data_IF_203707725894
#
_entry.id   IF_203707725894
#
_cell.length_a   1.000
_cell.length_b   1.000
_cell.length_c   1.000
_cell.angle_alpha   90.00
_cell.angle_beta   90.00
_cell.angle_gamma   90.00
#
_symmetry.space_group_name_H-M   'P 1'
#
loop_
_entity.id
_entity.type
_entity.pdbx_description
1 polymer ?
#
# COMPACT_ATOMS: atom_id res chain seq x y z
N UNK A 1 11.52 11.01 -10.64
CA UNK A 1 10.54 9.91 -10.76
C UNK A 1 10.35 9.19 -9.03
N UNK A 2 8.93 8.32 -8.79
CA UNK A 2 9.04 7.66 -8.14
C UNK A 2 7.55 6.93 -7.49
N UNK A 3 7.23 6.66 -6.46
CA UNK A 3 6.10 5.22 -6.59
C UNK A 3 5.06 6.12 -6.01
N UNK A 4 3.91 6.08 -6.27
CA UNK A 4 2.66 6.07 -5.95
C UNK A 4 2.04 5.04 -5.13
N UNK A 5 1.06 4.67 -4.10
CA UNK A 5 0.57 3.84 -3.87
C UNK A 5 -0.61 3.77 -4.21
N UNK A 6 -0.69 2.30 -5.01
CA UNK A 6 -2.45 2.37 -5.58
C UNK A 6 -3.27 1.80 -4.24
N UNK A 7 -2.52 1.01 -3.32
CA UNK A 7 -3.28 -0.04 -2.13
C UNK A 7 -2.62 0.01 -1.49
N UNK A 8 -3.07 -0.10 0.46
CA UNK A 8 -2.36 -0.15 0.85
C UNK A 8 -2.92 -0.32 2.41
N UNK A 9 -3.69 -2.10 2.74
CA UNK A 9 -4.04 -2.76 3.61
C UNK A 9 -3.19 -3.07 5.01
N UNK A 10 -3.64 -2.57 5.90
CA UNK A 10 -3.26 -2.55 7.33
C UNK A 10 -4.15 -3.26 8.37
N UNK A 11 -3.36 -4.03 9.06
CA UNK A 11 -4.13 -4.91 10.33
C UNK A 11 -4.67 -3.94 11.02
N UNK A 12 -3.47 -3.03 11.45
CA UNK A 12 -3.49 -2.23 13.12
C UNK A 12 -4.72 -0.99 12.87
N UNK A 13 -5.54 -0.74 13.55
CA UNK A 13 -6.04 1.09 13.77
C UNK A 13 -4.67 1.94 13.47
N UNK A 14 -3.92 1.94 14.94
CA UNK A 14 -2.71 2.43 15.01
C UNK A 14 -1.57 2.38 14.20
N UNK A 15 -1.47 2.01 12.29
CA UNK A 15 -0.50 1.72 11.67
C UNK A 15 -1.69 2.47 10.72
N UNK A 16 -3.13 2.51 10.61
CA UNK A 16 -3.87 3.13 9.69
C UNK A 16 -3.69 4.79 10.14
N UNK A 17 -4.06 5.09 11.14
CA UNK A 17 -4.56 6.37 11.49
C UNK A 17 -3.02 6.87 11.07
N UNK A 18 -1.90 6.51 12.11
CA UNK A 18 -0.82 7.58 12.55
C UNK A 18 0.06 7.67 10.69
N UNK A 19 -0.21 6.58 9.85
CA UNK A 19 0.01 6.47 8.46
C UNK A 19 -0.50 7.49 7.50
N UNK A 20 -1.72 7.83 7.93
CA UNK A 20 -2.78 8.68 7.35
C UNK A 20 -2.54 10.27 7.45
N UNK A 21 -2.51 10.46 9.00
CA UNK A 21 -2.46 11.58 9.93
C UNK A 21 -0.99 12.40 9.51
N UNK A 22 -0.01 11.44 9.26
CA UNK A 22 1.36 11.87 9.42
C UNK A 22 1.87 11.98 7.94
N UNK A 23 1.55 11.10 7.20
CA UNK A 23 2.30 10.76 5.81
C UNK A 23 1.48 11.25 4.70
N UNK A 24 -0.17 11.25 4.90
CA UNK A 24 -0.88 11.01 3.97
C UNK A 24 -1.47 9.86 3.65
N UNK A 25 -0.48 8.44 3.75
CA UNK A 25 -0.84 7.66 3.20
C UNK A 25 -2.86 7.00 3.07
N UNK A 26 -2.69 6.13 2.48
CA UNK A 26 -4.20 5.96 1.77
C UNK A 26 -4.46 4.71 2.28
N UNK A 27 -4.11 4.03 4.02
CA UNK A 27 -4.01 3.47 4.71
C UNK A 27 -5.72 2.78 4.84
N UNK A 28 -5.94 1.20 4.42
CA UNK A 28 -7.28 1.00 5.20
C UNK A 28 -7.30 0.11 5.83
N UNK A 29 -7.93 -0.67 6.79
CA UNK A 29 -7.98 -1.71 7.69
C UNK A 29 -8.59 -2.70 7.12
N UNK A 30 -7.49 -4.08 7.38
CA UNK A 30 -8.06 -5.26 6.72
C UNK A 30 -7.68 -6.31 7.96
N UNK A 31 -8.22 -7.78 7.64
CA UNK A 31 -7.35 -8.98 8.17
C UNK A 31 -6.48 -8.94 6.94
N UNK A 32 -5.20 -9.26 7.33
CA UNK A 32 -3.96 -9.51 6.81
C UNK A 32 -3.09 -10.78 7.81
N UNK A 33 -2.85 -12.45 6.71
CA UNK A 33 -2.21 -13.06 7.40
C UNK A 33 -1.29 -13.82 6.82
N UNK A 34 -0.16 -13.43 7.01
CA UNK A 34 1.19 -13.83 6.63
C UNK A 34 1.64 -14.60 7.62
N UNK A 35 1.63 -16.24 6.91
CA UNK A 35 2.36 -17.38 7.80
C UNK A 35 3.57 -17.70 7.04
N UNK A 36 4.85 -18.46 7.49
CA UNK A 36 5.93 -19.27 7.30
C UNK A 36 5.76 -20.25 7.34
N UNK A 37 5.76 -21.70 7.18
CA UNK A 37 6.33 -22.80 7.74
C UNK A 37 7.22 -23.63 7.12
N UNK A 38 8.45 -23.56 7.80
CA UNK A 38 9.95 -23.44 6.68
C UNK A 38 10.05 -22.99 5.60
N UNK A 39 10.11 -23.37 4.03
CA UNK A 39 9.42 -23.05 3.08
C UNK A 39 8.44 -22.15 2.55
N UNK A 40 7.60 -23.17 3.35
CA UNK A 40 6.22 -22.50 2.74
C UNK A 40 5.74 -21.44 2.94
N UNK A 41 4.97 -20.77 2.13
CA UNK A 41 4.54 -19.48 3.11
C UNK A 41 3.22 -19.04 2.13
N UNK A 42 2.27 -18.72 2.73
CA UNK A 42 0.95 -18.50 2.70
C UNK A 42 0.77 -17.04 3.17
N UNK A 43 -0.19 -16.38 2.53
CA UNK A 43 -0.26 -14.99 2.68
C UNK A 43 -1.65 -14.50 2.25
N UNK A 44 -2.50 -13.81 3.32
CA UNK A 44 -4.69 -12.94 2.63
C UNK A 44 -4.42 -11.90 2.92
N UNK A 45 -5.15 -11.60 2.23
CA UNK A 45 -5.84 -10.25 2.83
C UNK A 45 -7.25 -10.52 2.72
N UNK A 46 -8.06 -9.88 3.48
CA UNK A 46 -9.90 -9.74 3.52
C UNK A 46 -9.86 -8.45 3.90
N UNK A 47 -11.35 -7.82 3.26
CA UNK A 47 -11.89 -6.36 3.92
C UNK A 47 -13.53 -7.65 3.17
N UNK A 48 -14.11 -6.62 4.62
CA UNK A 48 -15.70 -7.27 4.67
C UNK A 48 -16.03 -8.55 3.87
N UNK A 49 -15.58 -9.90 4.62
CA UNK A 49 -15.83 -11.15 4.59
C UNK A 49 -15.01 -11.40 3.09
N UNK A 50 -14.42 -10.72 1.96
CA UNK A 50 -14.22 -10.86 0.79
C UNK A 50 -12.28 -11.12 1.14
N UNK A 51 -11.60 -12.51 0.62
CA UNK A 51 -10.31 -12.39 0.11
C UNK A 51 -10.03 -12.37 -0.80
N UNK A 52 -9.23 -11.18 -1.15
CA UNK A 52 -9.14 -9.96 -2.12
C UNK A 52 -8.36 -10.54 -3.06
N UNK A 53 -7.04 -10.68 -1.87
CA UNK A 53 -5.36 -10.70 -2.12
C UNK A 53 -5.42 -12.38 -1.69
N UNK A 54 -4.39 -13.29 -2.50
CA UNK A 54 -4.27 -14.71 -1.97
C UNK A 54 -2.74 -14.90 -2.74
N UNK A 55 -1.52 -15.10 -1.58
CA UNK A 55 -0.84 -15.62 -2.33
C UNK A 55 -0.22 -17.27 -1.47
N UNK A 56 0.09 -18.21 -1.93
CA UNK A 56 0.59 -19.40 -1.71
C UNK A 56 1.75 -19.85 -2.65
N UNK A 57 3.06 -19.75 -1.83
CA UNK A 57 4.34 -20.56 -2.35
C UNK A 57 5.19 -21.07 -1.64
N UNK A 58 6.56 -21.31 -2.19
CA UNK A 58 7.46 -21.68 -1.39
C UNK A 58 8.71 -20.91 -1.84
N UNK A 59 9.44 -21.25 -0.94
CA UNK A 59 10.93 -20.33 -1.04
C UNK A 59 11.69 -21.58 -1.55
N UNK A 60 12.64 -20.73 -2.27
CA UNK A 60 13.50 -22.02 -3.02
C UNK A 60 14.86 -21.89 -3.72
N UNK A 61 15.50 -20.64 -3.26
CA UNK A 61 16.71 -20.25 -3.35
C UNK A 61 16.97 -18.71 -2.76
N UNK A 62 18.07 -18.83 -1.37
CA UNK A 62 18.27 -17.63 -1.37
C UNK A 62 19.36 -16.99 -2.54
N UNK A 63 18.84 -15.80 -2.24
CA UNK A 63 20.07 -15.01 -3.49
C UNK A 63 20.96 -13.60 -2.60
N UNK A 64 21.77 -12.89 -3.35
CA UNK A 64 22.68 -11.84 -3.00
C UNK A 64 21.94 -10.90 -2.36
N UNK A 65 22.15 -10.29 -1.39
CA UNK A 65 21.91 -9.18 -0.84
C UNK A 65 21.65 -7.65 -2.10
N UNK A 66 21.00 -7.34 -2.45
CA UNK A 66 20.94 -6.03 -3.19
C UNK A 66 21.02 -5.26 -2.44
N UNK A 67 21.49 -4.01 -2.82
CA UNK A 67 21.93 -2.64 -2.04
C UNK A 67 20.63 -1.77 -1.96
N UNK A 68 21.49 -0.93 -0.61
CA UNK A 68 20.39 -0.32 -0.01
C UNK A 68 19.09 0.78 -0.82
N UNK A 69 17.96 -0.29 -0.89
CA UNK A 69 17.15 1.32 -1.64
C UNK A 69 16.65 2.36 -1.03
N UNK A 70 16.90 3.83 -1.95
CA UNK A 70 16.16 4.84 -1.45
C UNK A 70 15.23 4.99 -2.49
N UNK A 71 13.86 4.95 -2.00
CA UNK A 71 13.07 5.03 -2.97
C UNK A 71 11.77 6.31 -2.38
N UNK A 72 11.67 7.11 -3.35
CA UNK A 72 10.56 8.82 -3.15
C UNK A 72 9.33 8.05 -3.63
N UNK A 73 8.52 7.52 -2.26
CA UNK A 73 6.79 7.37 -2.07
C UNK A 73 6.33 8.70 -2.47
N UNK A 74 5.34 9.07 -2.97
CA UNK A 74 4.02 9.94 -2.93
C UNK A 74 2.62 9.67 -2.70
N UNK A 75 2.40 10.51 -1.78
CA UNK A 75 1.15 10.42 -1.36
C UNK A 75 0.08 11.87 -1.17
N UNK A 76 -1.22 11.76 -1.19
CA UNK A 76 -2.03 12.93 -0.72
C UNK A 76 -2.61 12.62 0.90
N UNK A 77 -2.17 14.25 1.49
CA UNK A 77 -2.63 14.33 3.14
C UNK A 77 -3.34 15.25 2.98
N UNK A 78 -5.04 15.28 3.19
CA UNK A 78 -6.34 15.95 3.17
C UNK A 78 -7.15 15.31 4.42
N UNK A 79 -7.67 16.52 4.96
CA UNK A 79 -9.08 15.94 5.99
C UNK A 79 -10.39 16.40 5.47
N UNK A 80 -11.19 15.53 5.53
CA UNK A 80 -13.06 15.73 5.32
C UNK A 80 -13.31 17.51 5.72
N UNK A 81 -13.83 18.13 5.19
CA UNK A 81 -14.43 19.30 6.36
C UNK A 81 -15.78 18.73 7.37
N UNK A 82 -15.77 18.26 8.57
CA UNK A 82 -16.72 18.41 9.18
C UNK A 82 -18.04 18.73 9.13
N UNK A 83 -18.57 19.84 8.20
CA UNK A 83 -19.72 20.25 7.40
C UNK A 83 -20.22 19.65 6.36
N UNK A 84 -19.67 18.67 6.03
CA UNK A 84 -19.41 17.81 4.55
C UNK A 84 -19.11 18.44 3.97
N UNK A 85 -18.96 19.87 3.58
CA UNK A 85 -18.28 19.86 1.88
C UNK A 85 -17.05 20.32 1.87
N UNK A 86 -16.54 19.64 1.20
CA UNK A 86 -15.08 19.43 0.43
C UNK A 86 -14.23 18.95 1.67
N UNK A 87 -12.97 19.89 2.12
CA UNK A 87 -11.95 19.59 2.76
C UNK A 87 -11.78 21.09 3.83
N UNK A 88 -10.96 20.26 4.93
CA UNK A 88 -10.44 21.00 6.03
C UNK A 88 -9.66 22.70 5.25
N UNK A 89 -8.97 21.75 4.99
CA UNK A 89 -7.92 22.39 4.22
C UNK A 89 -7.45 21.98 2.87
N UNK A 90 -6.79 22.77 1.79
CA UNK A 90 -6.50 22.35 0.53
C UNK A 90 -5.26 20.79 0.89
N UNK A 91 -6.01 19.80 0.03
CA UNK A 91 -4.62 18.69 0.07
C UNK A 91 -3.53 18.95 -0.13
N UNK A 92 -2.91 18.18 0.27
CA UNK A 92 -1.15 18.07 0.05
C UNK A 92 -0.67 17.29 -0.74
N UNK A 93 0.00 17.16 -1.20
CA UNK A 93 1.16 16.43 -1.93
C UNK A 93 2.51 16.31 -0.86
N UNK A 94 2.54 14.85 -0.28
CA UNK A 94 3.78 14.74 0.48
C UNK A 94 4.39 13.78 -0.25
N UNK A 95 5.91 13.87 -0.27
CA UNK A 95 6.99 13.28 -0.72
C UNK A 95 7.23 12.57 0.67
N UNK A 96 7.49 11.08 0.89
CA UNK A 96 7.85 10.33 1.66
C UNK A 96 9.40 9.38 0.94
N UNK A 97 10.53 9.29 1.32
CA UNK A 97 11.63 9.21 0.94
C UNK A 97 11.83 7.47 2.13
N UNK A 98 11.80 6.46 1.67
CA UNK A 98 11.49 5.41 2.25
C UNK A 98 13.20 4.41 2.00
N UNK A 99 14.31 4.53 3.10
CA UNK A 99 15.80 4.01 2.95
C UNK A 99 14.82 2.24 3.44
N UNK A 100 15.40 1.89 2.67
CA UNK A 100 15.11 0.49 3.03
C UNK A 100 16.59 -0.62 2.59
N UNK A 101 16.78 -1.13 3.99
CA UNK A 101 17.96 -2.31 3.48
C UNK A 101 18.16 -3.61 3.94
N UNK A 102 17.61 -4.33 2.63
CA UNK A 102 17.89 -5.80 3.04
C UNK A 102 18.74 -6.76 4.02
N UNK A 103 17.98 -7.53 4.65
CA UNK A 103 18.91 -8.78 5.75
C UNK A 103 18.96 -10.13 4.81
N UNK A 104 17.55 -10.33 4.41
CA UNK A 104 17.87 -10.99 3.61
C UNK A 104 16.80 -11.34 2.27
N UNK A 105 17.24 -12.41 1.15
CA UNK A 105 16.46 -11.63 -0.01
C UNK A 105 16.26 -13.65 -0.44
N UNK A 106 15.10 -14.08 -0.75
CA UNK A 106 14.80 -15.57 -1.38
C UNK A 106 13.85 -15.43 -2.09
N UNK A 107 14.65 -16.32 -3.07
CA UNK A 107 13.38 -16.63 -4.33
C UNK A 107 12.00 -17.26 -4.41
N UNK A 108 10.89 -16.89 -4.68
CA UNK A 108 9.82 -17.42 -4.10
C UNK A 108 9.08 -18.50 -5.42
N UNK A 109 9.03 -19.50 -5.42
CA UNK A 109 8.15 -20.19 -6.11
C UNK A 109 6.44 -20.03 -6.40
N UNK A 110 5.50 -19.41 -6.66
CA UNK A 110 4.08 -19.73 -6.11
C UNK A 110 3.17 -18.72 -7.14
N UNK A 111 2.04 -19.08 -6.55
CA UNK A 111 0.73 -18.39 -7.32
C UNK A 111 0.13 -16.88 -6.86
N UNK A 112 0.18 -15.73 -7.11
CA UNK A 112 -0.68 -14.86 -6.89
C UNK A 112 -2.09 -14.93 -7.03
N UNK A 113 -3.41 -15.00 -6.21
CA UNK A 113 -4.78 -15.12 -7.02
C UNK A 113 -5.05 -13.38 -6.60
N UNK A 114 -5.74 -12.52 -6.86
CA UNK A 114 -6.16 -11.26 -7.45
C UNK A 114 -7.94 -11.39 -7.65
N UNK A 115 -8.92 -11.11 -6.77
CA UNK A 115 -10.21 -11.36 -6.68
C UNK A 115 -11.08 -10.24 -6.75
N UNK A 116 -12.19 -10.14 -7.13
CA UNK A 116 -13.51 -8.97 -7.19
C UNK A 116 -13.17 -8.08 -5.86
N UNK A 117 -12.86 -6.89 -5.38
CA UNK A 117 -13.21 -6.53 -4.20
C UNK A 117 -14.05 -5.15 -4.70
N UNK A 118 -15.16 -4.88 -4.21
CA UNK A 118 -16.11 -3.27 -4.50
C UNK A 118 -15.13 -1.98 -3.88
N UNK A 119 -14.77 -2.73 -2.76
CA UNK A 119 -13.50 -1.22 -2.16
C UNK A 119 -12.02 -1.66 -2.27
N UNK A 120 -11.82 -2.48 -2.91
CA UNK A 120 -10.35 -3.18 -3.56
C UNK A 120 -9.92 -3.85 -4.75
N UNK A 121 -10.21 -2.76 -5.84
CA UNK A 121 -10.26 -3.48 -6.62
C UNK A 121 -9.21 -4.08 -7.37
N UNK A 122 -8.15 -4.35 -6.77
CA UNK A 122 -6.80 -4.75 -7.02
C UNK A 122 -6.60 -5.86 -8.59
N UNK A 123 -8.08 -6.34 -8.55
CA UNK A 123 -8.15 -7.32 -9.70
C UNK A 123 -8.08 -7.03 -11.31
N UNK A 124 -8.26 -5.55 -11.54
CA UNK A 124 -8.62 -4.78 -12.30
C UNK A 124 -7.61 -4.11 -12.67
N UNK A 125 -6.15 -4.61 -12.11
CA UNK A 125 -4.55 -4.10 -12.79
C UNK A 125 -4.37 -5.66 -13.41
N UNK A 126 -4.31 -5.57 -14.65
CA UNK A 126 -3.73 -7.14 -15.38
C UNK A 126 -2.59 -7.44 -15.18
N UNK A 127 -2.11 -8.41 -14.77
CA UNK A 127 -0.76 -8.65 -14.77
C UNK A 127 -0.17 -9.39 -16.12
N UNK A 128 0.20 -8.59 -16.85
CA UNK A 128 0.99 -9.02 -18.09
C UNK A 128 2.05 -10.17 -18.58
N UNK A 129 2.88 -9.75 -17.78
CA UNK A 129 4.23 -10.57 -17.16
C UNK A 129 5.14 -10.52 -16.24
N UNK A 130 6.47 -10.91 -16.41
CA UNK A 130 7.26 -11.18 -15.59
C UNK A 130 7.03 -10.58 -14.13
N UNK A 131 6.09 -11.24 -13.40
CA UNK A 131 5.96 -12.14 -12.31
C UNK A 131 7.88 -12.32 -11.50
N UNK A 132 7.72 -11.44 -10.78
CA UNK A 132 9.35 -11.62 -9.71
C UNK A 132 8.56 -11.68 -8.54
N UNK A 133 8.95 -12.72 -8.06
CA UNK A 133 8.69 -13.25 -5.98
C UNK A 133 9.51 -13.46 -5.46
N UNK A 134 9.55 -12.64 -4.06
CA UNK A 134 10.63 -12.97 -3.08
C UNK A 134 10.62 -12.86 -2.13
N UNK A 135 10.65 -13.21 -1.25
CA UNK A 135 10.55 -13.33 0.37
C UNK A 135 11.93 -12.25 0.69
N UNK A 136 11.64 -11.39 1.70
CA UNK A 136 12.79 -10.41 1.61
C UNK A 136 12.45 -9.63 3.39
N UNK A 137 13.20 -9.83 4.27
CA UNK A 137 13.71 -9.49 5.51
C UNK A 137 14.31 -8.27 5.79
N UNK A 138 13.53 -7.28 5.72
CA UNK A 138 14.22 -5.86 6.06
C UNK A 138 14.06 -4.70 7.32
N UNK A 139 15.00 -3.69 7.16
CA UNK A 139 14.47 -2.30 7.96
C UNK A 139 14.32 -1.55 7.27
N UNK A 140 13.21 -1.06 7.66
CA UNK A 140 12.72 0.97 6.85
C UNK A 140 13.13 1.60 7.66
N UNK A 141 13.63 3.05 6.99
CA UNK A 141 13.57 4.14 7.46
C UNK A 141 12.87 5.68 6.85
N UNK A 142 11.75 6.19 7.20
CA UNK A 142 10.80 7.18 6.96
C UNK A 142 11.38 8.47 6.84
N UNK A 143 11.11 9.13 5.49
CA UNK A 143 11.92 10.97 5.69
C UNK A 143 10.86 11.02 5.02
N UNK A 144 9.67 12.36 6.03
CA UNK A 144 8.58 12.49 4.83
C UNK A 144 8.33 14.45 4.80
N UNK A 145 7.71 15.26 3.64
CA UNK A 145 7.60 16.11 3.85
C UNK A 145 6.45 16.52 2.67
N UNK A 146 5.84 17.41 2.65
CA UNK A 146 4.98 18.15 2.03
C UNK A 146 6.01 18.86 1.25
N UNK A 147 5.44 18.60 0.17
CA UNK A 147 6.12 19.66 -1.26
C UNK A 147 5.31 20.48 -1.98
N UNK A 148 4.12 20.15 -2.53
CA UNK A 148 3.05 21.18 -3.17
C UNK A 148 1.64 20.98 -2.67
N UNK A 149 0.70 21.99 -2.90
CA UNK A 149 -0.45 22.24 -2.53
C UNK A 149 -1.60 21.80 -3.76
N UNK A 150 -2.47 20.94 -3.83
CA UNK A 150 -3.47 20.11 -4.66
C UNK A 150 -4.83 20.49 -4.45
N UNK A 151 -5.31 21.06 -6.45
CA UNK A 151 -6.31 21.65 -6.42
C UNK A 151 -7.59 20.77 -5.42
N UNK A 152 -8.38 21.49 -5.07
CA UNK A 152 -9.21 20.46 -4.38
C UNK A 152 -10.36 20.02 -5.35
N UNK A 153 -10.60 20.46 -6.27
CA UNK A 153 -11.49 19.80 -6.95
C UNK A 153 -11.32 18.64 -8.17
N UNK A 154 -9.83 19.25 -8.68
CA UNK A 154 -9.28 17.90 -9.59
C UNK A 154 -9.24 16.87 -8.19
N UNK A 155 -8.90 16.90 -7.06
CA UNK A 155 -8.45 15.86 -5.78
C UNK A 155 -10.05 15.45 -5.76
N UNK A 156 -10.71 15.66 -5.12
CA UNK A 156 -12.56 15.17 -4.68
C UNK A 156 -12.82 13.87 -5.75
N UNK A 157 -12.32 13.57 -6.57
CA UNK A 157 -13.00 12.35 -7.56
C UNK A 157 -12.25 11.03 -6.40
N UNK A 158 -10.82 10.69 -5.99
CA UNK A 158 -9.56 10.14 -5.72
C UNK A 158 -10.09 10.31 -3.96
N UNK A 159 -10.85 10.54 -3.73
CA UNK A 159 -10.76 10.25 -2.30
C UNK A 159 -11.04 8.87 -1.74
N UNK A 160 -11.78 8.28 -2.69
CA UNK A 160 -11.96 6.52 -2.62
C UNK A 160 -10.57 5.77 -2.37
N UNK A 161 -9.81 6.24 -2.26
CA UNK A 161 -8.24 5.45 -1.83
C UNK A 161 -8.48 5.77 -0.71
N UNK A 162 -9.22 6.20 0.68
CA UNK A 162 -8.66 6.43 1.71
C UNK A 162 -9.97 6.12 2.47
N UNK A 163 -11.56 6.28 1.76
CA UNK A 163 -12.50 6.33 2.01
C UNK A 163 -13.49 4.87 0.67
N UNK A 164 -14.52 3.91 1.66
CA UNK A 164 -15.06 3.25 0.39
C UNK A 164 -16.33 3.72 -0.09
N UNK A 165 -16.48 5.57 -0.20
CA UNK A 165 -17.04 6.28 -1.43
C UNK A 165 -16.21 7.04 -1.92
N UNK A 166 -16.39 7.17 -3.55
CA UNK A 166 -16.18 8.22 -3.97
C UNK A 166 -16.43 9.63 -3.51
N UNK A 167 -15.64 10.69 -3.81
CA UNK A 167 -16.17 12.03 -3.75
C UNK A 167 -17.77 12.60 -4.70
N UNK A 168 -18.12 12.47 -4.21
CA UNK A 168 -19.99 13.44 -5.06
C UNK A 168 -19.09 14.39 -5.78
N UNK A 169 -18.97 14.57 -7.51
CA UNK A 169 -19.07 15.83 -7.58
C UNK A 169 -20.05 16.45 -8.08
#
# INVERSE_FOLDING_TARGET
DGWYCLHLPMTTEAAVVGGRERYGENKKIADIRFDRDGDHIEASVSRYGITYLEFVGDAVEGLDLPATEVVPHYYFKYSLAADGDGYDHEPLLVRSVHTRKPKTVERVEGKLVLRDSQFDPVADLPIERDIRTTYTERTAFIAAKAVEKVDPDAFWPYIYQRYDFAGQG
#
